data_IF_048880547890
#
_entry.id   IF_048880547890
#
_cell.length_a   1.000
_cell.length_b   1.000
_cell.length_c   1.000
_cell.angle_alpha   90.00
_cell.angle_beta   90.00
_cell.angle_gamma   90.00
#
_symmetry.space_group_name_H-M   'P 1'
#
loop_
_entity.id
_entity.type
_entity.pdbx_description
1 polymer ?
#
# COMPACT_ATOMS: atom_id res chain seq x y z
N UNK A 1 -0.60 5.01 -14.07
CA UNK A 1 -0.59 6.23 -12.66
C UNK A 1 0.26 5.64 -11.50
N UNK A 2 1.17 6.38 -10.58
CA UNK A 2 1.94 5.71 -9.81
C UNK A 2 0.74 6.17 -8.61
N UNK A 3 0.12 5.25 -7.81
CA UNK A 3 -0.02 5.30 -6.64
C UNK A 3 0.31 4.77 -5.23
N UNK A 4 0.43 5.37 -4.13
CA UNK A 4 1.11 4.67 -2.97
C UNK A 4 -0.65 4.01 -1.85
N UNK A 5 -0.54 3.09 -1.49
CA UNK A 5 -1.45 2.24 -0.72
C UNK A 5 -0.75 2.21 0.53
N UNK A 6 -0.75 2.50 1.44
CA UNK A 6 0.11 2.39 2.94
C UNK A 6 -0.71 2.51 3.92
N UNK A 7 -0.56 1.54 5.20
CA UNK A 7 -1.08 1.61 6.41
C UNK A 7 -0.27 2.58 7.00
N UNK A 8 0.76 3.42 6.33
CA UNK A 8 1.15 5.13 7.60
C UNK A 8 0.08 6.13 7.14
N UNK A 9 0.62 6.76 7.81
CA UNK A 9 -0.31 7.70 7.36
C UNK A 9 0.12 8.83 6.27
N UNK A 10 -0.61 9.14 5.52
CA UNK A 10 -0.68 10.21 4.19
C UNK A 10 0.72 11.56 4.98
N UNK A 11 0.56 12.13 5.59
CA UNK A 11 1.89 13.24 5.96
C UNK A 11 2.87 12.16 6.36
N UNK A 12 2.74 11.14 7.06
CA UNK A 12 4.19 10.14 7.13
C UNK A 12 4.74 9.82 5.80
N UNK A 13 4.06 9.82 5.26
CA UNK A 13 4.20 9.00 3.38
C UNK A 13 5.06 10.60 2.67
N UNK A 14 4.12 11.13 2.68
CA UNK A 14 4.53 12.28 1.98
C UNK A 14 6.11 13.08 2.50
N UNK A 15 6.44 13.03 3.77
CA UNK A 15 7.51 13.83 4.79
C UNK A 15 8.50 12.54 4.39
N UNK A 16 8.44 11.22 4.24
CA UNK A 16 9.50 10.59 3.46
C UNK A 16 10.12 10.56 1.96
N UNK A 17 8.90 10.59 1.51
CA UNK A 17 9.01 11.50 -0.57
C UNK A 17 9.65 12.45 -0.22
N UNK A 18 9.42 13.32 0.22
CA UNK A 18 10.24 14.91 0.41
C UNK A 18 11.50 14.76 0.80
N UNK A 19 11.84 13.71 1.75
CA UNK A 19 13.61 13.76 2.02
C UNK A 19 14.08 13.33 1.35
N UNK A 20 13.79 12.14 -0.01
CA UNK A 20 14.44 11.80 -0.71
C UNK A 20 14.49 12.23 -2.46
N UNK A 21 13.48 13.89 -2.10
CA UNK A 21 13.01 14.49 -3.38
C UNK A 21 12.17 13.05 -4.57
N UNK A 22 11.18 12.16 -3.74
CA UNK A 22 10.68 12.13 -5.03
C UNK A 22 9.24 12.04 -4.73
N UNK A 23 8.61 12.74 -3.73
CA UNK A 23 7.52 13.50 -3.68
C UNK A 23 6.72 13.65 -5.05
N UNK A 24 7.72 14.77 -5.61
CA UNK A 24 7.35 15.21 -6.80
C UNK A 24 6.86 14.43 -8.02
N UNK A 25 7.52 13.26 -8.03
CA UNK A 25 6.54 12.30 -8.98
C UNK A 25 5.42 11.78 -8.93
N UNK A 26 4.89 11.86 -7.76
CA UNK A 26 3.47 11.58 -7.43
C UNK A 26 2.50 12.39 -7.20
N UNK A 27 1.33 12.13 -7.68
CA UNK A 27 0.33 12.76 -7.58
C UNK A 27 -0.36 12.43 -6.47
N UNK A 28 -0.53 13.38 -5.65
CA UNK A 28 -0.72 13.83 -3.90
C UNK A 28 -2.00 12.86 -3.63
N UNK A 29 -3.62 13.03 -4.43
CA UNK A 29 -4.19 12.45 -4.50
C UNK A 29 -4.48 10.76 -4.73
N UNK A 30 -3.20 10.41 -5.19
CA UNK A 30 -3.00 9.13 -5.56
C UNK A 30 -1.96 8.43 -4.33
N UNK A 31 -1.53 9.50 -3.43
CA UNK A 31 -0.98 8.75 -1.51
C UNK A 31 -2.21 8.44 -1.21
N UNK A 32 -2.65 7.33 -0.58
CA UNK A 32 -3.90 6.78 0.14
C UNK A 32 -3.33 6.16 1.43
N UNK A 33 -2.76 7.14 2.23
CA UNK A 33 -2.88 6.66 3.74
C UNK A 33 -3.42 5.91 4.40
N UNK A 34 -3.18 5.34 6.08
CA UNK A 34 -4.09 5.21 7.08
C UNK A 34 -5.32 5.95 7.51
N UNK A 35 -4.91 7.20 7.43
CA UNK A 35 -5.50 8.71 7.36
C UNK A 35 -6.98 8.81 6.64
N UNK A 36 -6.22 8.44 5.25
CA UNK A 36 -7.46 9.09 3.80
C UNK A 36 -8.20 8.18 3.48
N UNK A 37 -8.46 6.69 3.93
CA UNK A 37 -9.32 5.63 3.07
C UNK A 37 -10.06 5.25 4.61
N UNK A 38 -11.37 4.48 4.18
CA UNK A 38 -12.32 4.12 5.42
C UNK A 38 -11.92 2.73 5.50
N UNK A 39 -10.05 2.61 6.12
CA UNK A 39 -9.86 0.83 6.45
C UNK A 39 -10.86 0.06 7.12
N UNK A 40 -11.64 -0.02 7.70
CA UNK A 40 -12.19 -0.60 8.53
C UNK A 40 -13.79 -1.04 7.56
N UNK A 41 -13.92 -0.49 6.63
CA UNK A 41 -14.76 -0.67 5.58
C UNK A 41 -14.35 -1.54 4.91
N UNK A 42 -13.25 -1.37 4.09
CA UNK A 42 -12.31 -2.30 3.49
C UNK A 42 -11.65 -3.36 3.85
N UNK A 43 -12.09 -3.45 5.20
CA UNK A 43 -11.10 -4.71 6.05
C UNK A 43 -9.99 -4.78 6.23
N UNK A 44 -9.36 -3.71 6.32
CA UNK A 44 -7.87 -3.56 6.50
C UNK A 44 -6.98 -4.14 5.14
N UNK A 45 -7.85 -4.54 3.92
CA UNK A 45 -6.92 -4.97 2.79
C UNK A 45 -6.41 -4.02 1.59
N UNK A 46 -5.40 -4.30 1.24
CA UNK A 46 -4.90 -3.28 0.22
C UNK A 46 -5.80 -3.89 -0.96
N UNK A 47 -6.00 -4.41 -1.06
CA UNK A 47 -6.48 -5.21 -2.36
C UNK A 47 -7.63 -4.45 -2.64
N UNK A 48 -8.40 -4.08 -1.81
CA UNK A 48 -9.91 -3.67 -1.27
C UNK A 48 -9.84 -2.25 -2.00
N UNK A 49 -9.08 -1.62 -1.78
CA UNK A 49 -8.46 -0.23 -1.65
C UNK A 49 -7.85 0.04 -2.95
N UNK A 50 -7.21 -0.79 -3.73
CA UNK A 50 -6.74 -0.96 -5.28
C UNK A 50 -7.79 -0.61 -5.95
N UNK A 51 -8.73 -2.00 -5.84
CA UNK A 51 -9.92 -2.14 -6.65
C UNK A 51 -10.75 -1.04 -6.93
N UNK A 52 -11.39 -0.34 -5.07
CA UNK A 52 -12.32 0.39 -4.88
C UNK A 52 -11.86 1.78 -5.14
N UNK A 53 -10.99 2.83 -4.77
CA UNK A 53 -10.24 3.89 -5.02
C UNK A 53 -9.35 3.75 -6.65
N UNK A 54 -8.18 2.88 -6.60
CA UNK A 54 -7.43 2.90 -7.86
C UNK A 54 -8.14 2.84 -9.68
N UNK A 55 -8.55 0.98 -9.97
CA UNK A 55 -8.73 0.68 -10.79
C UNK A 55 -10.20 0.96 -10.72
N UNK A 56 -11.69 0.35 -10.28
CA UNK A 56 -12.60 1.30 -10.62
C UNK A 56 -13.11 2.88 -11.06
N UNK A 57 -12.20 3.93 -10.43
CA UNK A 57 -12.63 5.00 -10.82
C UNK A 57 -11.50 5.69 -11.82
N UNK A 58 -10.56 4.89 -12.03
CA UNK A 58 -9.32 5.41 -13.62
C UNK A 58 -9.92 4.49 -14.34
N UNK A 59 -10.96 3.67 -14.04
CA UNK A 59 -11.74 2.81 -15.63
C UNK A 59 -10.17 1.85 -16.31
N UNK A 60 -9.28 1.70 -14.63
CA UNK A 60 -8.51 0.71 -15.30
C UNK A 60 -8.58 -0.68 -14.81
N UNK A 61 -8.13 -1.81 -16.08
CA UNK A 61 -8.38 -3.21 -15.24
C UNK A 61 -7.48 -3.67 -14.43
N UNK A 62 -7.71 -5.01 -13.45
CA UNK A 62 -6.97 -5.68 -13.05
C UNK A 62 -5.54 -5.96 -13.85
N UNK A 63 -5.18 -6.25 -15.02
CA UNK A 63 -4.37 -6.73 -15.69
C UNK A 63 -3.40 -5.68 -16.26
N UNK A 64 -3.87 -3.93 -15.73
CA UNK A 64 -3.02 -2.95 -15.78
C UNK A 64 -2.11 -2.80 -14.63
N UNK A 65 -2.28 -3.60 -13.28
CA UNK A 65 -1.93 -3.36 -12.01
C UNK A 65 -0.74 -3.75 -11.98
N UNK A 66 0.54 -2.96 -11.73
CA UNK A 66 1.85 -3.42 -11.30
C UNK A 66 2.28 -3.34 -9.96
N UNK A 67 1.65 -4.42 -8.94
CA UNK A 67 2.39 -3.93 -7.49
C UNK A 67 3.32 -4.35 -6.97
N UNK A 68 4.11 -3.12 -5.98
CA UNK A 68 5.25 -3.30 -5.52
C UNK A 68 5.35 -3.18 -3.77
N UNK A 69 5.61 -4.30 -3.15
CA UNK A 69 5.53 -4.50 -2.05
C UNK A 69 6.53 -5.16 -1.38
N UNK A 70 7.03 -4.90 0.03
CA UNK A 70 8.03 -5.34 0.85
C UNK A 70 7.84 -6.51 1.64
N UNK A 71 6.38 -6.43 2.14
CA UNK A 71 5.46 -7.51 2.79
C UNK A 71 4.72 -8.53 1.96
N UNK A 72 5.66 -9.83 2.03
CA UNK A 72 5.09 -10.64 1.21
C UNK A 72 3.93 -11.56 1.82
N UNK A 73 3.00 -11.16 2.70
CA UNK A 73 1.59 -11.49 3.44
C UNK A 73 1.31 -10.01 2.31
N UNK A 74 1.42 -9.00 2.12
CA UNK A 74 0.68 -7.96 1.37
C UNK A 74 0.90 -8.22 0.47
N UNK A 75 1.92 -8.98 -0.37
CA UNK A 75 1.32 -9.51 -1.55
C UNK A 75 0.41 -10.60 -1.83
N UNK A 76 0.84 -11.79 -1.02
CA UNK A 76 -0.42 -12.79 -0.97
C UNK A 76 -1.51 -12.16 -1.27
N UNK A 77 -1.73 -11.41 -0.31
CA UNK A 77 -3.07 -10.88 -0.02
C UNK A 77 -3.59 -10.35 -1.55
N UNK A 78 -2.86 -9.78 -1.76
CA UNK A 78 -3.44 -8.23 -3.18
C UNK A 78 -3.04 -9.58 -4.20
N UNK A 79 -2.60 -9.94 -4.74
CA UNK A 79 -2.02 -11.25 -5.76
C UNK A 79 -3.81 -12.50 -5.79
N UNK A 80 -3.96 -12.79 -4.36
CA UNK A 80 -5.26 -13.46 -4.05
C UNK A 80 -6.45 -13.12 -4.68
N UNK A 81 -6.59 -11.38 -4.43
CA UNK A 81 -7.79 -11.05 -4.41
C UNK A 81 -8.22 -10.45 -6.44
N UNK A 82 -6.75 -10.26 -6.65
CA UNK A 82 -6.49 -9.83 -8.14
C UNK A 82 -5.22 -10.40 -8.77
N UNK A 83 -5.86 -11.95 -9.09
CA UNK A 83 -5.03 -12.45 -9.93
C UNK A 83 -4.53 -12.56 -11.12
N UNK A 84 -5.07 -11.55 -12.21
CA UNK A 84 -4.63 -10.83 -13.18
C UNK A 84 -3.61 -9.73 -13.11
N UNK A 85 -3.39 -9.26 -12.08
CA UNK A 85 -2.51 -8.65 -11.52
C UNK A 85 -0.98 -9.01 -11.74
N UNK A 86 0.07 -8.47 -11.86
CA UNK A 86 1.13 -8.88 -11.62
C UNK A 86 1.98 -8.19 -10.28
N UNK A 87 3.23 -8.37 -10.18
CA UNK A 87 3.47 -8.00 -8.43
C UNK A 87 4.63 -8.35 -8.14
N UNK A 88 5.56 -7.19 -8.09
CA UNK A 88 7.56 -7.54 -7.41
C UNK A 88 7.40 -7.61 -6.23
N UNK A 89 7.73 -8.52 -5.76
CA UNK A 89 8.34 -8.18 -4.16
C UNK A 89 9.99 -7.74 -4.32
N UNK A 90 10.21 -7.06 -3.30
CA UNK A 90 11.17 -5.98 -2.87
C UNK A 90 11.47 -6.38 -1.90
N UNK A 91 12.49 -7.13 -1.16
CA UNK A 91 12.36 -7.39 0.43
C UNK A 91 13.54 -6.29 0.80
N UNK A 92 13.47 -6.34 1.80
CA UNK A 92 14.12 -5.31 2.89
C UNK A 92 15.72 -5.49 2.90
N UNK A 93 16.93 -4.84 2.67
CA UNK A 93 18.13 -5.13 2.67
C UNK A 93 18.13 -5.22 4.53
N UNK A 94 18.20 -6.18 4.95
CA UNK A 94 18.77 -6.16 6.51
C UNK A 94 17.57 -7.27 7.26
N UNK A 95 17.01 -8.08 6.74
CA UNK A 95 15.99 -9.39 7.39
C UNK A 95 17.03 -10.12 8.55
N UNK A 96 18.25 -9.90 8.30
CA UNK A 96 18.96 -10.16 9.36
C UNK A 96 19.34 -9.32 10.09
N UNK A 97 19.52 -7.93 10.02
CA UNK A 97 19.58 -7.02 11.78
C UNK A 97 18.33 -6.47 12.46
N UNK A 98 18.99 -6.52 13.64
CA UNK A 98 17.63 -6.52 14.20
C UNK A 98 17.51 -4.70 14.64
N UNK A 99 16.44 -4.47 14.48
CA UNK A 99 15.59 -3.28 15.31
C UNK A 99 14.74 -2.51 14.35
N UNK A 100 13.34 -2.71 14.89
CA UNK A 100 12.68 -1.58 14.90
C UNK A 100 11.35 -2.29 15.85
N UNK A 101 10.93 -2.00 17.03
CA UNK A 101 10.19 -2.96 17.07
C UNK A 101 8.73 -2.78 16.97
N UNK A 102 8.10 -3.90 16.48
CA UNK A 102 6.86 -4.36 15.66
C UNK A 102 5.77 -3.37 17.30
N UNK A 103 5.25 -1.83 16.42
CA UNK A 103 3.74 -1.67 16.97
C UNK A 103 3.03 -2.58 16.88
N UNK A 104 2.51 -3.73 17.70
CA UNK A 104 1.41 -3.60 17.69
C UNK A 104 0.11 -3.41 17.14
N UNK A 105 -0.46 -4.04 16.27
CA UNK A 105 -1.75 -3.77 15.55
C UNK A 105 -2.75 -4.42 17.04
N UNK A 106 -3.48 -2.91 16.76
CA UNK A 106 -4.04 -3.07 17.62
C UNK A 106 -4.85 -4.51 17.66
N UNK A 107 -5.14 -5.82 18.07
CA UNK A 107 -6.25 -6.64 18.44
C UNK A 107 -7.42 -6.27 18.69
N UNK A 108 -8.71 -6.32 17.62
CA UNK A 108 -9.96 -5.41 17.37
C UNK A 108 -10.31 -6.17 18.73
N UNK A 109 -11.13 -5.31 19.57
CA UNK A 109 -11.91 -6.08 20.46
C UNK A 109 -13.23 -5.98 19.87
N UNK A 110 -13.90 -7.06 20.98
CA UNK A 110 -14.65 -7.63 20.35
C UNK A 110 -16.46 -6.37 20.87
#
# INVERSE_FOLDING_TARGET
>A
ACAIVSFNTKATIERALSAVNLLSYFRRELILGRDTVNWPELGWRKSAVISSLLLAPLSLLESDLFFVDDDATSLREVLGALPRGSALHIPRIGDDAPFVRQLDKPRGGM
#
